data_IF_882819456568
#
_entry.id   IF_882819456568
#
_cell.length_a   1.000
_cell.length_b   1.000
_cell.length_c   1.000
_cell.angle_alpha   90.00
_cell.angle_beta   90.00
_cell.angle_gamma   90.00
#
_symmetry.space_group_name_H-M   'P 1'
#
loop_
_entity.id
_entity.type
_entity.pdbx_description
1 polymer ?
#
# COMPACT_ATOMS: atom_id res chain seq x y z
N UNK A 1 16.70 -7.86 15.01
CA UNK A 1 15.90 -9.12 15.38
C UNK A 1 15.68 -10.06 13.86
N UNK A 2 15.68 -9.28 12.54
CA UNK A 2 15.43 -10.14 11.28
C UNK A 2 17.19 -11.02 11.28
N UNK A 3 17.78 -10.62 11.60
CA UNK A 3 19.14 -11.56 11.13
C UNK A 3 18.84 -12.85 12.46
N UNK A 4 18.10 -12.67 13.60
CA UNK A 4 18.19 -13.59 14.57
C UNK A 4 16.90 -14.31 14.76
N UNK A 5 16.17 -14.19 14.31
CA UNK A 5 14.87 -14.45 13.73
C UNK A 5 14.23 -15.43 12.56
N UNK A 6 15.34 -15.02 11.70
CA UNK A 6 14.81 -15.33 9.97
C UNK A 6 16.10 -15.98 9.78
N UNK A 7 17.50 -16.18 10.44
CA UNK A 7 18.22 -16.63 10.09
C UNK A 7 19.32 -15.96 8.47
N UNK A 8 18.99 -15.04 8.80
CA UNK A 8 19.37 -14.19 7.37
C UNK A 8 20.78 -13.01 7.59
N UNK A 9 21.14 -13.17 6.30
CA UNK A 9 22.85 -12.66 6.43
C UNK A 9 22.28 -10.54 6.41
N UNK A 10 24.02 -10.07 7.08
CA UNK A 10 23.40 -8.24 7.25
C UNK A 10 22.91 -7.94 5.94
N UNK A 11 24.16 -8.59 4.82
CA UNK A 11 23.45 -7.69 3.41
C UNK A 11 22.20 -8.38 2.94
N UNK A 12 21.21 -9.69 2.97
CA UNK A 12 20.03 -9.89 3.26
C UNK A 12 19.16 -8.57 4.37
N UNK A 13 19.19 -8.36 5.31
CA UNK A 13 18.80 -7.47 6.16
C UNK A 13 19.11 -6.41 5.32
N UNK A 14 19.68 -5.75 4.71
CA UNK A 14 19.78 -4.41 4.74
C UNK A 14 19.17 -3.74 3.58
N UNK A 15 19.17 -5.24 2.58
CA UNK A 15 18.26 -5.36 1.11
C UNK A 15 17.52 -5.14 1.45
N UNK A 16 16.32 -6.27 2.36
CA UNK A 16 15.15 -5.91 2.76
C UNK A 16 14.46 -4.76 3.02
N UNK A 17 15.62 -4.09 4.47
CA UNK A 17 15.33 -2.70 5.05
C UNK A 17 15.22 -1.77 3.95
N UNK A 18 15.91 -1.48 3.09
CA UNK A 18 16.03 -0.46 1.88
C UNK A 18 14.44 -0.73 0.91
N UNK A 19 14.57 -1.95 0.76
CA UNK A 19 13.22 -2.53 -0.39
C UNK A 19 11.93 -1.83 0.26
N UNK A 20 11.91 -2.26 2.20
CA UNK A 20 10.81 -1.70 2.17
C UNK A 20 10.25 -0.32 2.98
N UNK A 21 11.56 0.76 2.81
CA UNK A 21 11.96 1.80 2.93
C UNK A 21 11.24 2.18 1.45
N UNK A 22 11.59 2.01 1.01
CA UNK A 22 11.39 2.06 -0.78
C UNK A 22 9.40 2.44 -1.18
N UNK A 23 9.08 0.84 -0.41
CA UNK A 23 7.87 0.60 -0.74
C UNK A 23 7.15 1.82 -0.07
N UNK A 24 7.31 2.46 1.65
CA UNK A 24 6.50 3.04 2.45
C UNK A 24 7.05 4.53 1.54
N UNK A 25 7.88 4.80 1.00
CA UNK A 25 7.80 6.05 0.20
C UNK A 25 7.47 6.50 -1.02
N UNK A 26 7.26 4.99 -1.82
CA UNK A 26 5.91 5.49 -2.43
C UNK A 26 4.58 5.01 -2.33
N UNK A 27 4.47 4.17 -1.45
CA UNK A 27 2.51 4.48 -0.93
C UNK A 27 2.41 5.74 -0.07
N UNK A 28 3.39 6.73 0.67
CA UNK A 28 3.23 8.18 0.61
C UNK A 28 2.86 8.94 -0.24
N UNK A 29 2.87 8.53 -1.38
CA UNK A 29 2.32 9.16 -2.81
C UNK A 29 0.92 9.55 -3.03
N UNK A 30 0.38 7.85 -2.74
CA UNK A 30 -1.00 7.24 -3.32
C UNK A 30 -2.10 8.40 -2.74
N UNK A 31 -2.30 9.19 -1.38
CA UNK A 31 -3.08 9.81 -1.36
C UNK A 31 -3.49 10.58 -2.44
N UNK A 32 -2.47 11.55 -2.95
CA UNK A 32 -2.54 12.56 -3.62
C UNK A 32 -2.85 12.00 -5.16
N UNK A 33 -2.65 10.77 -5.46
CA UNK A 33 -3.30 10.26 -7.02
C UNK A 33 -4.73 9.74 -6.86
N UNK A 34 -5.62 9.46 -5.80
CA UNK A 34 -6.84 9.30 -5.48
C UNK A 34 -7.90 10.05 -5.61
N UNK A 35 -7.86 10.88 -7.15
CA UNK A 35 -9.12 11.22 -7.71
C UNK A 35 -10.24 10.92 -7.67
N UNK A 36 -11.26 11.57 -7.11
CA UNK A 36 -12.70 11.73 -7.70
C UNK A 36 -13.02 12.08 -9.65
N UNK A 37 -13.61 11.85 -10.20
CA UNK A 37 -14.09 12.62 -11.71
C UNK A 37 -15.65 12.27 -11.83
N UNK A 38 -15.73 13.69 -12.51
CA UNK A 38 -17.23 13.58 -12.89
C UNK A 38 -17.47 13.80 -14.46
N UNK A 39 -18.46 12.76 -14.59
CA UNK A 39 -18.68 11.90 -16.04
C UNK A 39 -19.88 12.72 -16.16
N UNK A 40 -19.62 13.07 -17.84
CA UNK A 40 -20.95 13.13 -18.81
C UNK A 40 -22.33 12.35 -18.25
N UNK A 41 -23.41 13.42 -17.81
CA UNK A 41 -24.81 12.71 -18.10
C UNK A 41 -25.57 12.50 -18.56
N UNK A 42 -25.67 11.64 -19.46
CA UNK A 42 -26.95 11.01 -20.72
C UNK A 42 -28.25 11.99 -20.07
N UNK A 43 -28.27 12.06 -19.17
CA UNK A 43 -29.91 12.49 -18.52
C UNK A 43 -29.64 13.97 -18.11
N UNK A 44 -30.65 14.67 -18.37
CA UNK A 44 -30.84 16.00 -18.24
C UNK A 44 -31.04 16.49 -16.89
N UNK A 45 -30.22 17.43 -16.40
CA UNK A 45 -29.94 17.72 -14.98
C UNK A 45 -29.65 17.04 -13.93
N UNK A 46 -29.01 16.13 -14.30
CA UNK A 46 -28.32 15.15 -13.38
C UNK A 46 -26.72 15.14 -13.98
N UNK A 47 -25.82 14.67 -13.07
CA UNK A 47 -24.58 14.79 -12.32
C UNK A 47 -24.22 13.56 -12.38
N UNK A 48 -23.06 13.23 -13.26
CA UNK A 48 -22.29 11.36 -12.84
C UNK A 48 -20.89 12.04 -12.07
N UNK A 49 -21.04 11.24 -10.56
CA UNK A 49 -19.55 11.67 -9.70
C UNK A 49 -19.25 10.42 -9.42
N UNK A 50 -17.88 9.96 -9.49
CA UNK A 50 -17.06 8.86 -9.30
C UNK A 50 -16.16 9.17 -8.27
N UNK A 51 -15.92 8.76 -6.93
CA UNK A 51 -15.49 8.57 -5.82
C UNK A 51 -14.99 7.49 -5.72
N UNK A 52 -14.04 7.56 -4.75
CA UNK A 52 -13.21 6.41 -4.40
C UNK A 52 -12.89 6.17 -2.70
N UNK A 53 -13.38 5.46 -2.38
CA UNK A 53 -13.81 5.23 -0.40
C UNK A 53 -12.66 3.97 0.04
N UNK A 54 -12.05 4.03 0.77
CA UNK A 54 -11.43 2.81 1.33
C UNK A 54 -12.22 1.98 1.88
N UNK A 55 -11.93 0.51 1.24
CA UNK A 55 -12.94 -0.57 1.72
C UNK A 55 -13.33 -0.86 3.06
N UNK A 56 -12.54 -0.80 3.98
CA UNK A 56 -12.52 -1.14 5.41
C UNK A 56 -11.74 -1.94 5.86
N UNK A 57 -11.55 -2.62 6.70
CA UNK A 57 -10.30 -3.54 7.57
C UNK A 57 -9.70 -4.56 6.26
N UNK A 58 -8.89 -4.56 6.55
CA UNK A 58 -7.67 -5.68 5.65
C UNK A 58 -6.66 -6.60 6.39
N UNK A 59 -7.15 -7.79 6.71
CA UNK A 59 -6.10 -8.75 6.87
C UNK A 59 -4.70 -9.08 5.72
N UNK A 60 -3.23 -9.05 6.46
CA UNK A 60 -2.52 -9.26 5.53
C UNK A 60 -1.91 -10.50 6.10
N UNK A 61 -1.37 -11.66 5.68
CA UNK A 61 -0.69 -12.39 6.02
C UNK A 61 0.84 -12.71 5.05
N UNK A 62 1.70 -12.38 5.90
CA UNK A 62 3.07 -12.33 4.98
C UNK A 62 3.97 -13.39 5.36
N UNK A 63 4.39 -14.30 4.29
CA UNK A 63 5.73 -15.64 4.07
C UNK A 63 6.79 -14.60 5.20
N UNK A 64 7.73 -15.91 5.50
CA UNK A 64 8.81 -15.78 6.42
C UNK A 64 10.32 -15.55 5.86
N UNK A 65 10.03 -15.20 3.92
CA UNK A 65 11.91 -15.38 3.66
C UNK A 65 11.95 -14.12 3.41
N UNK A 66 10.92 -13.05 2.99
CA UNK A 66 11.11 -11.72 3.01
C UNK A 66 10.03 -10.89 3.55
N UNK A 67 9.85 -11.18 5.14
CA UNK A 67 8.62 -10.72 5.94
C UNK A 67 8.48 -9.23 5.51
N UNK A 68 9.26 -8.55 5.77
CA UNK A 68 9.18 -6.85 5.94
C UNK A 68 8.50 -6.69 4.47
N UNK A 69 9.66 -6.86 3.56
CA UNK A 69 8.88 -6.16 2.10
C UNK A 69 7.58 -6.96 1.80
N UNK A 70 7.21 -8.00 1.71
CA UNK A 70 6.46 -8.72 1.51
C UNK A 70 4.66 -8.29 2.22
N UNK A 71 4.84 -8.11 3.85
CA UNK A 71 3.69 -7.52 4.10
C UNK A 71 3.40 -5.56 3.73
N UNK A 72 4.61 -5.44 3.58
CA UNK A 72 4.43 -3.64 3.62
C UNK A 72 4.09 -3.57 2.01
N UNK A 73 4.45 -3.95 0.87
CA UNK A 73 3.24 -4.00 -0.09
C UNK A 73 1.92 -3.44 0.15
N UNK A 74 1.46 -4.29 1.20
CA UNK A 74 -0.13 -4.21 1.10
C UNK A 74 -0.18 -3.20 2.34
N UNK A 75 0.23 -3.62 3.60
CA UNK A 75 -0.06 -2.67 4.37
C UNK A 75 0.34 -1.53 4.59
N UNK A 76 1.21 -0.53 4.21
CA UNK A 76 1.95 0.42 3.14
C UNK A 76 0.35 1.12 2.40
N UNK A 77 0.73 0.73 1.86
CA UNK A 77 -0.99 1.09 0.57
C UNK A 77 -2.10 0.87 1.00
N UNK A 78 -2.25 0.28 1.85
CA UNK A 78 -3.90 0.58 2.59
C UNK A 78 -3.89 1.04 3.40
N UNK A 79 -2.86 1.71 4.45
CA UNK A 79 -2.85 2.84 5.08
C UNK A 79 -2.99 4.19 4.27
N UNK A 80 -2.22 3.99 3.35
CA UNK A 80 -1.78 5.46 2.33
C UNK A 80 -3.04 5.68 1.44
N UNK A 81 -4.19 4.70 1.15
CA UNK A 81 -5.85 4.64 0.91
C UNK A 81 -6.65 4.91 2.16
N UNK A 82 -6.34 5.23 3.45
CA UNK A 82 -7.56 5.37 4.36
C UNK A 82 -7.74 4.63 4.98
N UNK A 83 -7.11 2.92 5.25
CA UNK A 83 -7.85 2.07 5.96
C UNK A 83 -6.96 2.65 7.91
#
# INVERSE_FOLDING_TARGET
MLITESGSTRIKVEAELASAKRIVDEAASFPYRMKGEILPSNTPGKENRVVREPKGVIGVIGPWNFPLHLCLCSVAQAIALGI
#
